data_IF_288474073217
#
_entry.id   IF_288474073217
#
_cell.length_a   1.000
_cell.length_b   1.000
_cell.length_c   1.000
_cell.angle_alpha   90.00
_cell.angle_beta   90.00
_cell.angle_gamma   90.00
#
_symmetry.space_group_name_H-M   'P 1'
#
loop_
_entity.id
_entity.type
_entity.pdbx_description
1 polymer ?
#
# COMPACT_ATOMS: atom_id res chain seq x y z
N UNK A 1 -5.25 -31.50 13.98
CA UNK A 1 -6.01 -31.27 15.08
C UNK A 1 -6.85 -30.35 14.82
N UNK A 2 -7.72 -29.96 15.25
CA UNK A 2 -9.05 -28.41 15.06
C UNK A 2 -8.17 -27.22 14.92
N UNK A 3 -7.10 -27.21 15.96
CA UNK A 3 -6.40 -25.68 15.37
C UNK A 3 -5.90 -25.68 14.08
N UNK A 4 -5.39 -26.99 13.34
CA UNK A 4 -5.07 -26.68 12.24
C UNK A 4 -6.18 -26.47 10.61
N UNK A 5 -7.30 -26.51 11.14
CA UNK A 5 -8.10 -26.32 10.81
C UNK A 5 -8.83 -24.63 10.66
N UNK A 6 -8.40 -24.17 11.82
CA UNK A 6 -8.88 -22.61 12.40
C UNK A 6 -7.91 -21.88 11.52
N UNK A 7 -6.45 -22.23 11.44
CA UNK A 7 -5.48 -21.77 10.66
C UNK A 7 -5.84 -21.26 9.28
N UNK A 8 -6.67 -22.54 8.53
CA UNK A 8 -6.54 -22.68 7.26
C UNK A 8 -7.65 -21.77 6.83
N UNK A 9 -8.86 -21.39 7.80
CA UNK A 9 -9.91 -20.78 7.34
C UNK A 9 -9.27 -19.21 7.66
N UNK A 10 -8.36 -19.03 8.22
CA UNK A 10 -7.50 -17.31 9.16
C UNK A 10 -7.07 -17.16 7.63
N UNK A 11 -6.38 -17.70 7.00
CA UNK A 11 -5.55 -18.09 5.91
C UNK A 11 -6.04 -17.72 4.54
N UNK A 12 -7.57 -18.57 4.73
CA UNK A 12 -8.32 -18.12 3.28
C UNK A 12 -9.28 -17.19 3.51
N UNK A 13 -9.68 -16.46 4.57
CA UNK A 13 -10.21 -14.75 4.97
C UNK A 13 -8.91 -14.10 4.72
N UNK A 14 -7.57 -13.85 5.21
CA UNK A 14 -6.61 -13.14 4.74
C UNK A 14 -6.34 -12.77 3.12
N UNK A 15 -6.52 -13.95 2.52
CA UNK A 15 -6.72 -13.95 0.66
C UNK A 15 -7.46 -13.52 0.12
N UNK A 16 -8.73 -13.46 0.99
CA UNK A 16 -9.94 -12.80 0.13
C UNK A 16 -9.90 -11.38 0.50
N UNK A 17 -9.43 -10.95 1.74
CA UNK A 17 -9.23 -9.20 2.39
C UNK A 17 -8.13 -8.66 0.81
N UNK A 18 -7.05 -9.38 1.07
CA UNK A 18 -6.19 -9.01 0.63
C UNK A 18 -5.96 -8.71 -1.37
N UNK A 19 -7.24 -9.92 -1.90
CA UNK A 19 -7.74 -9.33 -3.17
C UNK A 19 -8.69 -8.68 -3.61
N UNK A 20 -9.62 -8.33 -2.50
CA UNK A 20 -10.26 -6.92 -2.18
C UNK A 20 -9.75 -5.76 -2.07
N UNK A 21 -8.96 -5.95 -1.42
CA UNK A 21 -7.82 -4.41 -1.41
C UNK A 21 -7.17 -4.41 -2.49
N UNK A 22 -6.59 -5.19 -3.23
CA UNK A 22 -5.72 -5.07 -4.69
C UNK A 22 -6.68 -4.65 -5.37
N UNK A 23 -8.17 -4.99 -5.84
CA UNK A 23 -9.28 -4.53 -7.03
C UNK A 23 -9.86 -3.45 -6.46
N UNK A 24 -10.11 -3.07 -5.17
CA UNK A 24 -9.64 -1.88 -4.74
C UNK A 24 -9.10 -0.49 -4.91
N UNK A 25 -8.05 -0.92 -5.15
CA UNK A 25 -6.81 0.10 -5.06
C UNK A 25 -6.59 0.99 -6.62
N UNK A 26 -6.29 2.65 -5.41
CA UNK A 26 -5.96 3.50 -6.94
C UNK A 26 -5.39 3.03 -7.47
N UNK A 27 -5.35 2.84 -8.86
CA UNK A 27 -4.37 2.57 -9.90
C UNK A 27 -3.56 3.46 -10.49
N UNK A 28 -2.55 2.74 -11.43
CA UNK A 28 -1.27 3.56 -12.33
C UNK A 28 -2.57 4.77 -13.19
N UNK A 29 -2.10 5.50 -13.38
CA UNK A 29 -2.87 6.81 -14.44
C UNK A 29 -4.15 6.95 -14.03
N UNK A 30 -4.98 6.83 -12.77
CA UNK A 30 -5.71 7.20 -12.78
C UNK A 30 -5.88 8.41 -11.98
N UNK A 31 -6.58 9.63 -12.98
CA UNK A 31 -6.81 10.75 -12.31
C UNK A 31 -7.74 10.92 -11.10
N UNK A 32 -7.12 11.75 -10.27
CA UNK A 32 -7.91 11.95 -8.57
C UNK A 32 -7.32 13.39 -8.56
N UNK A 33 -8.75 13.77 -7.85
CA UNK A 33 -9.15 15.54 -7.80
C UNK A 33 -7.65 15.62 -6.44
N UNK A 34 -8.10 16.80 -6.11
CA UNK A 34 -7.15 16.93 -5.14
C UNK A 34 -7.81 17.01 -3.45
N UNK A 35 -9.28 16.60 -3.33
CA UNK A 35 -10.22 16.45 -2.22
C UNK A 35 -9.39 14.60 -2.12
N UNK A 36 -9.67 13.84 -3.42
CA UNK A 36 -9.18 12.16 -3.16
C UNK A 36 -8.40 12.02 -2.77
N UNK A 37 -7.19 12.63 -3.39
CA UNK A 37 -5.91 12.79 -2.84
C UNK A 37 -5.42 13.20 -1.08
N UNK A 38 -5.96 13.86 -1.02
CA UNK A 38 -6.18 14.19 0.68
C UNK A 38 -7.17 13.66 1.52
N UNK A 39 -7.74 12.89 0.91
CA UNK A 39 -8.60 12.01 1.88
C UNK A 39 -7.96 10.54 1.66
N UNK A 40 -6.90 10.38 0.53
CA UNK A 40 -6.13 8.89 0.39
C UNK A 40 -5.12 8.60 1.13
N UNK A 41 -4.44 10.18 1.81
CA UNK A 41 -3.70 10.25 2.97
C UNK A 41 -3.92 10.35 4.28
N UNK A 42 -5.13 10.83 4.27
CA UNK A 42 -5.60 10.82 5.65
C UNK A 42 -6.31 9.62 6.29
N UNK A 43 -6.33 8.32 4.66
CA UNK A 43 -7.02 6.99 5.23
C UNK A 43 -5.53 5.90 5.58
N UNK A 44 -4.79 6.81 5.11
CA UNK A 44 -3.08 6.30 5.28
C UNK A 44 -2.96 6.85 6.95
N UNK A 45 -2.80 7.61 7.11
CA UNK A 45 -2.62 7.87 8.29
C UNK A 45 -3.29 7.63 9.63
N UNK A 46 -4.32 6.76 9.05
CA UNK A 46 -5.47 5.88 10.27
C UNK A 46 -5.28 4.61 10.09
N UNK A 47 -4.34 4.15 9.68
CA UNK A 47 -3.87 2.96 9.55
C UNK A 47 -2.48 2.42 10.24
N UNK A 48 -2.50 1.29 10.95
CA UNK A 48 -0.84 1.40 11.59
C UNK A 48 0.05 0.72 9.75
N UNK A 49 0.89 1.94 9.71
CA UNK A 49 1.40 2.04 8.50
C UNK A 49 2.55 0.89 8.34
N UNK A 50 2.17 0.27 7.92
CA UNK A 50 3.26 -0.92 6.68
C UNK A 50 3.68 -0.13 5.77
N UNK A 51 4.72 -0.08 5.74
CA UNK A 51 5.54 0.26 4.68
C UNK A 51 5.39 -0.81 3.32
N UNK A 52 4.46 -1.70 3.38
CA UNK A 52 4.33 -2.42 2.09
C UNK A 52 3.34 -2.83 2.07
N UNK A 53 2.00 -2.68 0.77
CA UNK A 53 1.27 -3.30 0.41
C UNK A 53 0.59 -4.81 1.05
N UNK A 54 -0.80 -5.40 1.28
CA UNK A 54 -0.63 -7.02 1.95
C UNK A 54 0.29 -7.89 1.06
N UNK A 55 0.50 -7.67 -0.06
CA UNK A 55 1.18 -8.26 -1.31
C UNK A 55 2.80 -8.17 -0.92
N UNK A 56 3.39 -7.26 -0.53
CA UNK A 56 4.62 -6.83 -0.16
C UNK A 56 5.36 -6.09 -0.75
N UNK A 57 4.53 -5.11 -1.82
CA UNK A 57 5.25 -4.15 -2.56
C UNK A 57 5.36 -3.05 -1.96
N UNK A 58 6.32 -1.68 -1.86
CA UNK A 58 6.11 -0.88 -1.12
C UNK A 58 5.47 -0.08 -1.55
N UNK A 59 4.68 0.98 -0.66
CA UNK A 59 4.11 1.55 -0.67
C UNK A 59 4.24 3.49 -1.10
N UNK A 60 5.85 3.31 -0.03
CA UNK A 60 6.26 4.62 -0.14
C UNK A 60 7.71 4.73 -0.48
N UNK A 61 8.16 5.38 -0.95
CA UNK A 61 9.98 5.60 -0.90
C UNK A 61 10.07 7.03 -0.70
N UNK A 62 11.21 7.17 0.25
CA UNK A 62 11.67 8.69 0.48
C UNK A 62 12.89 8.79 -0.64
N UNK A 63 13.28 10.45 -0.81
CA UNK A 63 13.97 10.35 -1.55
C UNK A 63 14.19 12.32 -0.97
N UNK A 64 15.85 11.98 -1.29
CA UNK A 64 16.39 12.73 -0.30
C UNK A 64 16.79 13.97 -1.96
N UNK A 65 16.53 15.80 -1.34
CA UNK A 65 16.94 16.53 -1.97
C UNK A 65 18.29 16.51 -2.90
N UNK A 66 19.15 15.74 -2.47
CA UNK A 66 20.66 15.44 -3.29
C UNK A 66 20.44 14.04 -4.03
N UNK A 67 19.36 12.87 -3.78
CA UNK A 67 19.41 11.88 -4.51
C UNK A 67 18.32 12.27 -6.05
N UNK A 68 17.18 13.20 -5.61
CA UNK A 68 16.93 14.68 -6.96
C UNK A 68 17.90 15.15 -7.91
N UNK A 69 19.15 15.13 -7.11
CA UNK A 69 19.86 16.08 -7.80
C UNK A 69 20.90 15.59 -8.52
N UNK A 70 21.30 14.49 -8.16
CA UNK A 70 21.90 12.99 -8.62
C UNK A 70 21.30 12.77 -10.21
N UNK A 71 19.99 12.59 -10.19
CA UNK A 71 19.37 11.94 -10.80
C UNK A 71 19.05 13.28 -12.36
N UNK A 72 19.51 14.24 -12.01
CA UNK A 72 19.96 15.39 -12.81
C UNK A 72 21.30 15.64 -13.16
N UNK A 73 22.00 14.92 -12.72
CA UNK A 73 23.92 15.15 -13.37
C UNK A 73 24.02 16.22 -12.65
N UNK A 74 23.50 16.95 -11.37
CA UNK A 74 24.16 18.51 -10.48
C UNK A 74 24.68 17.91 -9.46
N UNK A 75 25.27 16.45 -9.30
CA UNK A 75 26.04 16.81 -8.07
C UNK A 75 27.61 16.87 -8.34
#
# INVERSE_FOLDING_TARGET
GELGKADRIDAAFDDILMLMACHGSVRANQALSAPQISALFKSLDAVDFNAHCPHGRPVVVRMELADVERLFKRA
#
